data_IF_388025947635
#
_entry.id   IF_388025947635
#
_cell.length_a   1.000
_cell.length_b   1.000
_cell.length_c   1.000
_cell.angle_alpha   90.00
_cell.angle_beta   90.00
_cell.angle_gamma   90.00
#
_symmetry.space_group_name_H-M   'P 1'
#
loop_
_entity.id
_entity.type
_entity.pdbx_description
1 polymer ?
#
# COMPACT_ATOMS: atom_id res chain seq x y z
N UNK A 1 -7.37 -39.69 23.48
CA UNK A 1 -6.56 -40.58 23.50
C UNK A 1 -5.67 -40.38 22.06
N UNK A 2 -4.94 -41.07 22.13
CA UNK A 2 -3.47 -40.65 21.47
C UNK A 2 -3.20 -41.75 20.41
N UNK A 3 -3.17 -41.51 18.77
CA UNK A 3 -2.46 -42.05 18.24
C UNK A 3 -1.31 -41.75 17.44
N UNK A 4 -0.23 -42.35 18.58
CA UNK A 4 1.00 -41.79 17.43
C UNK A 4 1.57 -43.35 16.58
N UNK A 5 1.88 -42.62 15.58
CA UNK A 5 2.19 -44.30 14.98
C UNK A 5 3.16 -43.96 14.14
N UNK A 6 4.27 -45.10 15.35
CA UNK A 6 5.78 -44.55 14.92
C UNK A 6 5.93 -44.93 13.19
N UNK A 7 6.79 -43.99 12.40
CA UNK A 7 7.57 -43.89 11.71
C UNK A 7 9.14 -43.91 12.08
N UNK A 8 10.22 -44.64 12.10
CA UNK A 8 11.50 -44.19 12.35
C UNK A 8 12.49 -44.60 11.12
N UNK A 9 12.95 -42.56 10.99
CA UNK A 9 13.59 -43.09 9.70
C UNK A 9 14.08 -41.10 9.69
N UNK A 10 15.27 -40.57 9.23
CA UNK A 10 15.60 -39.53 9.35
C UNK A 10 14.68 -38.29 8.57
N UNK A 11 13.83 -37.24 9.14
CA UNK A 11 12.83 -36.79 8.97
C UNK A 11 13.72 -35.20 8.44
N UNK A 12 14.11 -34.78 7.66
CA UNK A 12 14.57 -33.72 7.24
C UNK A 12 13.30 -32.85 7.57
N UNK A 13 13.49 -31.50 8.25
CA UNK A 13 12.96 -30.52 8.99
C UNK A 13 11.59 -29.68 8.05
N UNK A 14 10.35 -29.90 8.11
CA UNK A 14 9.32 -29.12 7.69
C UNK A 14 9.82 -27.70 7.01
N UNK A 15 9.54 -27.80 5.51
CA UNK A 15 9.35 -26.39 4.70
C UNK A 15 7.94 -26.70 4.33
N UNK A 16 7.15 -25.64 5.25
CA UNK A 16 5.90 -25.11 5.06
C UNK A 16 6.41 -23.92 3.76
N UNK A 17 5.72 -24.24 2.89
CA UNK A 17 5.96 -22.87 1.59
C UNK A 17 4.59 -22.10 2.04
N UNK A 18 5.41 -21.04 3.36
CA UNK A 18 4.32 -20.14 3.24
C UNK A 18 4.91 -18.99 1.94
N UNK A 19 3.71 -19.42 1.20
CA UNK A 19 3.54 -18.01 0.39
C UNK A 19 2.85 -16.85 1.05
N UNK A 20 4.00 -16.58 1.18
CA UNK A 20 4.06 -14.52 1.71
C UNK A 20 2.51 -13.98 0.53
N UNK A 21 2.03 -13.38 1.43
CA UNK A 21 0.87 -12.26 0.25
C UNK A 21 1.89 -11.96 -0.50
N UNK A 22 1.53 -11.84 -2.08
CA UNK A 22 2.41 -11.12 -3.18
C UNK A 22 2.12 -9.59 -2.54
N UNK A 23 2.86 -9.16 -2.11
CA UNK A 23 3.18 -7.68 -2.31
C UNK A 23 3.57 -7.30 -3.58
N UNK A 24 2.56 -6.59 -4.72
CA UNK A 24 2.82 -6.33 -5.45
C UNK A 24 4.50 -5.72 -5.55
N UNK A 25 5.24 -5.84 -6.97
CA UNK A 25 6.31 -4.92 -7.19
C UNK A 25 6.02 -3.16 -6.64
N UNK A 26 6.09 -2.50 -6.14
CA UNK A 26 5.37 -1.48 -6.33
C UNK A 26 5.83 -0.51 -7.34
N UNK A 27 4.61 -0.41 -8.12
CA UNK A 27 5.15 0.86 -9.55
C UNK A 27 5.31 1.92 -8.87
N UNK A 28 5.33 3.04 -9.46
CA UNK A 28 6.22 4.18 -9.69
C UNK A 28 4.62 5.05 -8.83
N UNK A 29 3.83 4.79 -9.09
CA UNK A 29 2.52 5.67 -8.53
C UNK A 29 2.55 5.45 -7.00
N UNK A 30 2.84 3.94 -6.78
CA UNK A 30 2.95 3.49 -5.22
C UNK A 30 4.52 3.98 -4.38
N UNK A 31 5.37 4.03 -5.09
CA UNK A 31 6.67 5.02 -4.56
C UNK A 31 6.34 6.71 -3.78
N UNK A 32 5.14 7.52 -5.50
CA UNK A 32 5.11 8.54 -4.68
C UNK A 32 3.56 8.50 -4.18
N UNK A 33 3.29 8.02 -4.02
CA UNK A 33 1.94 7.33 -2.43
C UNK A 33 3.00 7.23 -1.62
N UNK A 34 3.87 6.32 -1.11
CA UNK A 34 4.14 6.62 -0.32
C UNK A 34 5.11 7.49 0.26
N UNK A 35 5.57 8.46 -0.17
CA UNK A 35 6.49 9.89 0.20
C UNK A 35 5.16 11.04 0.16
N UNK A 36 4.04 11.03 -0.06
CA UNK A 36 3.29 11.73 0.13
C UNK A 36 2.64 11.56 1.74
N UNK A 37 2.69 10.00 1.81
CA UNK A 37 2.18 9.39 3.13
C UNK A 37 3.34 9.38 4.05
N UNK A 38 4.42 9.63 3.82
CA UNK A 38 5.54 9.85 5.05
C UNK A 38 5.17 11.19 5.39
N UNK A 39 5.17 12.03 4.74
CA UNK A 39 4.49 13.74 5.25
C UNK A 39 3.36 13.74 5.92
N UNK A 40 2.35 12.67 5.29
CA UNK A 40 1.19 12.74 6.35
C UNK A 40 0.71 12.29 7.75
N UNK A 41 2.33 11.02 7.68
CA UNK A 41 2.36 10.12 9.24
C UNK A 41 3.39 11.32 10.26
N UNK A 42 4.12 11.84 9.61
CA UNK A 42 4.38 12.96 10.59
C UNK A 42 3.73 14.11 11.24
N UNK A 43 2.30 14.17 10.71
CA UNK A 43 1.48 15.39 10.89
C UNK A 43 0.07 14.96 10.21
N UNK A 44 -0.62 13.98 11.23
CA UNK A 44 -1.90 12.97 10.67
C UNK A 44 -2.94 13.73 10.66
N UNK A 45 -3.01 14.89 11.37
CA UNK A 45 -4.22 16.10 11.57
C UNK A 45 -4.15 17.06 10.57
N UNK A 46 -3.30 16.53 9.70
CA UNK A 46 -3.67 17.63 8.56
C UNK A 46 -3.61 16.97 7.15
N UNK A 47 -4.20 15.71 7.05
CA UNK A 47 -4.87 14.95 6.07
C UNK A 47 -5.98 15.15 5.90
N UNK A 48 -6.64 16.45 4.92
CA UNK A 48 -7.98 16.29 4.60
C UNK A 48 -9.22 15.33 4.86
N UNK A 49 -10.44 15.10 4.75
CA UNK A 49 -10.79 14.26 5.07
C UNK A 49 -11.47 13.67 3.70
N UNK A 50 -10.89 14.35 2.03
CA UNK A 50 -11.01 13.92 1.15
C UNK A 50 -9.74 12.77 0.83
N UNK A 51 -8.46 13.47 1.35
CA UNK A 51 -7.52 12.46 1.27
C UNK A 51 -7.78 11.62 2.07
N UNK A 52 -8.10 11.09 2.95
CA UNK A 52 -8.57 10.36 3.53
C UNK A 52 -9.74 9.04 3.21
N UNK A 53 -10.55 9.88 2.77
CA UNK A 53 -11.64 9.48 1.66
C UNK A 53 -10.98 8.10 0.53
N UNK A 54 -10.70 9.04 -0.18
CA UNK A 54 -9.29 8.45 -1.69
C UNK A 54 -8.36 7.43 -1.33
N UNK A 55 -8.14 7.53 -0.09
CA UNK A 55 -6.70 6.33 0.66
C UNK A 55 -8.10 5.08 0.75
N UNK A 56 -9.25 5.18 1.31
CA UNK A 56 -10.16 4.13 1.49
C UNK A 56 -10.76 4.09 0.16
N UNK A 57 -11.19 4.34 -0.74
CA UNK A 57 -11.23 3.94 -2.11
C UNK A 57 -9.77 3.24 -2.42
N UNK A 58 -9.35 3.90 -3.01
CA UNK A 58 -7.89 2.91 -3.51
C UNK A 58 -7.76 1.64 -2.24
N UNK A 59 -7.73 1.39 -1.14
CA UNK A 59 -7.69 -0.07 -0.63
C UNK A 59 -9.00 -0.47 -0.90
N UNK A 60 -10.24 0.18 -1.07
CA UNK A 60 -11.25 -0.96 -1.57
C UNK A 60 -11.22 -1.64 -3.16
N UNK A 61 -10.87 -1.06 -3.85
CA UNK A 61 -10.12 -0.91 -4.93
C UNK A 61 -9.23 -2.59 -5.06
N UNK A 62 -8.06 -2.36 -4.27
CA UNK A 62 -7.41 -3.45 -4.16
C UNK A 62 -7.66 -4.30 -3.63
N UNK A 63 -8.56 -4.51 -2.55
CA UNK A 63 -8.85 -5.54 -1.83
C UNK A 63 -10.09 -6.12 -3.03
N UNK A 64 -10.39 -5.64 -3.85
CA UNK A 64 -11.32 -6.23 -5.23
C UNK A 64 -10.78 -6.85 -6.17
N UNK A 65 -9.19 -6.09 -5.98
CA UNK A 65 -8.80 -7.04 -7.18
C UNK A 65 -8.26 -8.48 -6.65
N UNK A 66 -7.62 -8.50 -5.38
CA UNK A 66 -7.04 -9.32 -4.60
C UNK A 66 -8.44 -10.41 -4.76
N UNK A 67 -9.65 -10.22 -4.42
CA UNK A 67 -10.93 -10.99 -4.52
C UNK A 67 -10.92 -11.34 -5.90
N UNK A 68 -11.02 -10.81 -6.88
CA UNK A 68 -10.93 -10.87 -8.49
C UNK A 68 -10.04 -12.00 -8.40
N UNK A 69 -8.74 -11.80 -8.51
CA UNK A 69 -7.59 -12.40 -8.52
C UNK A 69 -7.99 -14.31 -8.02
N UNK A 70 -8.03 -14.10 -6.85
CA UNK A 70 -8.71 -15.26 -6.08
C UNK A 70 -9.97 -16.19 -6.72
N UNK A 71 -10.44 -15.28 -7.28
CA UNK A 71 -11.61 -16.13 -7.75
C UNK A 71 -11.79 -16.29 -9.42
N UNK A 72 -10.54 -16.20 -10.18
CA UNK A 72 -9.90 -15.92 -11.52
C UNK A 72 -10.91 -15.60 -12.17
N UNK A 73 -11.56 -14.42 -11.92
CA UNK A 73 -12.36 -13.85 -13.01
C UNK A 73 -11.23 -12.80 -14.01
N UNK A 74 -10.71 -13.14 -15.45
CA UNK A 74 -9.49 -12.03 -15.76
C UNK A 74 -11.14 -10.52 -16.09
N UNK A 75 -11.69 -10.61 -16.13
CA UNK A 75 -12.68 -9.18 -16.81
C UNK A 75 -12.48 -8.05 -15.40
N UNK A 76 -12.83 -8.95 -14.24
CA UNK A 76 -13.30 -8.88 -13.45
C UNK A 76 -11.77 -8.02 -12.89
N UNK A 77 -10.69 -8.72 -12.85
CA UNK A 77 -9.13 -8.36 -12.80
C UNK A 77 -8.84 -6.72 -13.59
N UNK A 78 -9.14 -7.12 -15.00
CA UNK A 78 -9.04 -5.66 -15.92
C UNK A 78 -9.74 -4.46 -15.48
N UNK A 79 -10.94 -4.87 -15.15
CA UNK A 79 -11.82 -3.37 -14.76
C UNK A 79 -10.82 -2.75 -13.30
N UNK A 80 -10.29 -4.07 -12.22
CA UNK A 80 -10.32 -3.67 -10.66
C UNK A 80 -8.65 -2.81 -11.07
N UNK A 81 -7.81 -3.28 -12.38
CA UNK A 81 -6.69 -2.26 -12.48
C UNK A 81 -7.16 -0.75 -13.04
N UNK A 82 -7.33 -0.80 -13.90
CA UNK A 82 -8.11 0.44 -14.60
C UNK A 82 -8.86 1.52 -13.36
N UNK A 83 -9.53 0.92 -12.64
CA UNK A 83 -9.65 1.59 -11.21
C UNK A 83 -8.82 1.70 -10.33
N UNK A 84 -8.07 1.08 -10.25
CA UNK A 84 -6.53 1.25 -9.29
C UNK A 84 -5.78 1.90 -10.03
N UNK A 85 -5.57 1.75 -10.96
CA UNK A 85 -4.77 3.17 -11.68
C UNK A 85 -5.41 4.63 -11.50
N UNK A 86 -6.72 4.78 -11.57
CA UNK A 86 -7.57 6.02 -11.24
C UNK A 86 -7.29 6.30 -9.98
N UNK A 87 -7.34 5.50 -8.74
CA UNK A 87 -7.70 5.52 -7.17
C UNK A 87 -6.26 5.90 -7.29
N UNK A 88 -4.79 5.79 -7.54
CA UNK A 88 -3.72 6.27 -7.10
C UNK A 88 -3.31 7.26 -7.77
N UNK A 89 -3.91 7.70 -9.07
CA UNK A 89 -4.05 9.32 -9.47
C UNK A 89 -4.75 10.20 -8.59
N UNK A 90 -5.92 10.20 -8.12
CA UNK A 90 -7.18 10.42 -6.95
C UNK A 90 -6.05 10.99 -5.99
N UNK A 91 -5.33 10.00 -5.32
CA UNK A 91 -4.68 10.12 -3.59
C UNK A 91 -3.68 10.52 -4.14
N UNK A 92 -2.86 10.56 -5.29
CA UNK A 92 -1.69 11.93 -5.28
C UNK A 92 -1.81 13.16 -5.30
N UNK A 93 -3.04 13.25 -6.07
CA UNK A 93 -4.08 14.51 -6.20
C UNK A 93 -3.74 15.24 -5.19
N UNK A 94 -4.85 14.62 -4.66
CA UNK A 94 -5.86 14.79 -3.34
C UNK A 94 -4.71 15.20 -2.37
N UNK A 95 -4.13 14.13 -1.79
CA UNK A 95 -2.87 14.30 -0.51
C UNK A 95 -2.11 14.59 -1.00
N UNK A 96 -1.39 14.82 -1.97
CA UNK A 96 -0.55 15.67 -2.47
C UNK A 96 -0.08 16.98 -2.10
N UNK A 97 -1.62 17.68 -2.24
CA UNK A 97 -1.78 18.94 -1.84
C UNK A 97 -1.60 18.97 -0.31
N UNK A 98 -2.33 18.09 0.32
CA UNK A 98 -2.25 18.07 2.07
C UNK A 98 -0.92 18.14 2.07
N UNK A 99 0.09 16.68 1.93
CA UNK A 99 1.28 16.88 2.16
C UNK A 99 2.05 18.00 1.45
N UNK A 100 1.96 18.83 0.87
CA UNK A 100 2.80 20.01 -0.38
C UNK A 100 2.36 21.23 1.22
N UNK A 101 0.99 21.25 1.10
CA UNK A 101 0.81 22.10 2.80
C UNK A 101 1.16 22.20 3.65
N UNK A 102 1.43 20.85 4.25
CA UNK A 102 2.37 20.55 5.46
C UNK A 102 4.07 21.34 4.73
N UNK A 103 4.46 20.83 4.16
CA UNK A 103 6.04 21.32 3.83
C UNK A 103 5.94 22.65 3.70
N UNK A 104 5.14 23.19 3.50
CA UNK A 104 5.55 25.04 2.93
C UNK A 104 5.82 25.40 4.01
N UNK A 105 6.07 25.12 5.74
CA UNK A 105 6.07 25.48 6.76
C UNK A 105 7.88 25.40 7.19
N UNK A 106 8.84 25.87 7.86
CA UNK A 106 10.39 25.55 7.87
C UNK A 106 9.79 24.20 9.00
N UNK A 107 10.44 23.13 8.67
CA UNK A 107 10.73 21.51 8.88
C UNK A 107 12.14 21.36 9.44
N UNK A 108 11.95 20.36 10.69
CA UNK A 108 13.17 20.08 11.44
C UNK A 108 12.79 18.46 11.34
N UNK A 109 14.20 18.14 11.57
CA UNK A 109 13.81 15.97 11.88
C UNK A 109 13.38 15.63 11.08
N UNK A 110 12.22 14.74 10.97
CA UNK A 110 11.70 13.65 10.61
C UNK A 110 11.01 13.80 9.50
N UNK A 111 10.26 15.53 9.86
CA UNK A 111 9.28 15.86 8.85
C UNK A 111 9.93 16.92 7.80
N UNK A 112 11.37 17.49 7.93
CA UNK A 112 12.22 18.00 7.30
C UNK A 112 12.49 16.56 6.27
N UNK A 113 13.82 16.07 6.26
CA UNK A 113 13.36 14.73 5.93
C UNK A 113 12.27 14.31 5.11
N UNK A 114 10.78 14.16 5.15
CA UNK A 114 10.30 13.42 4.71
C UNK A 114 10.03 14.72 3.76
N UNK A 115 9.71 15.81 3.56
CA UNK A 115 9.35 16.95 2.63
C UNK A 115 10.61 17.09 1.81
N UNK A 116 11.87 16.46 2.16
CA UNK A 116 12.79 16.90 0.94
C UNK A 116 12.45 15.36 0.06
N UNK A 117 12.60 14.10 0.88
CA UNK A 117 12.13 13.41 -0.40
C UNK A 117 10.88 13.44 -1.29
N UNK A 118 9.20 14.32 -0.52
CA UNK A 118 8.58 14.25 -1.56
C UNK A 118 8.97 15.55 -2.64
N UNK A 119 9.89 16.50 -1.91
CA UNK A 119 10.23 17.28 -3.16
C UNK A 119 11.29 16.75 -4.74
N UNK A 120 12.25 15.66 -4.14
CA UNK A 120 12.81 14.74 -5.02
C UNK A 120 11.99 13.58 -5.65
N UNK A 121 10.75 13.54 -5.67
CA UNK A 121 9.72 13.05 -6.39
C UNK A 121 8.99 13.11 -7.36
N UNK A 122 8.81 14.70 -7.23
CA UNK A 122 8.04 15.40 -8.53
C UNK A 122 9.31 15.91 -9.49
#
# INVERSE_FOLDING_TARGET
MVVVRKMLGPAIVLALSVTAARAQPAGPADARIQQILSVLRERPDEASPSCLDSLKEMHATEDALQSATSRGKSSDIELANDVLETDYQNVMQVCGVDATRVCHVPQDGKLGQACASLRRGN
#
